data_IF_518653288971
#
_entry.id   IF_518653288971
#
_cell.length_a   1.000
_cell.length_b   1.000
_cell.length_c   1.000
_cell.angle_alpha   90.00
_cell.angle_beta   90.00
_cell.angle_gamma   90.00
#
_symmetry.space_group_name_H-M   'P 1'
#
loop_
_entity.id
_entity.type
_entity.pdbx_description
1 polymer ?
#
# COMPACT_ATOMS: atom_id res chain seq x y z
N UNK A 1 -8.74 -15.98 27.67
CA UNK A 1 -8.93 -14.92 26.99
C UNK A 1 -8.82 -15.03 26.87
N UNK A 2 -8.64 -15.17 26.61
CA UNK A 2 -8.92 -14.63 26.42
C UNK A 2 -8.64 -13.94 25.33
N UNK A 3 -8.70 -14.21 25.78
CA UNK A 3 -8.50 -13.82 25.02
C UNK A 3 -8.32 -13.30 24.18
N UNK A 4 -8.48 -13.51 24.45
CA UNK A 4 -8.35 -12.68 23.67
C UNK A 4 -8.18 -11.99 22.85
N UNK A 5 -7.92 -12.04 22.92
CA UNK A 5 -7.98 -11.92 22.68
C UNK A 5 -7.54 -11.03 21.99
N UNK A 6 -7.32 -11.24 21.86
CA UNK A 6 -7.51 -10.74 21.29
C UNK A 6 -7.36 -10.23 20.39
N UNK A 7 -7.22 -10.11 20.17
CA UNK A 7 -7.28 -9.53 19.34
C UNK A 7 -6.79 -9.78 19.10
N UNK A 8 -6.66 -9.17 19.19
CA UNK A 8 -7.02 -9.08 18.48
C UNK A 8 -6.24 -8.47 17.14
N UNK A 9 -6.61 -8.57 17.76
CA UNK A 9 -6.62 -8.92 16.92
C UNK A 9 -6.63 -7.97 16.27
N UNK A 10 -6.60 -8.61 16.48
CA UNK A 10 -6.86 -7.89 16.04
C UNK A 10 -6.66 -7.71 14.82
N UNK A 11 -7.08 -7.70 14.79
CA UNK A 11 -7.14 -7.06 13.89
C UNK A 11 -6.56 -7.94 13.04
N UNK A 12 -6.63 -8.78 12.71
CA UNK A 12 -6.73 -9.71 12.30
C UNK A 12 -6.80 -9.16 10.78
N UNK A 13 -6.11 -8.87 9.64
CA UNK A 13 -6.59 -8.92 8.99
C UNK A 13 -6.08 -9.95 7.76
N UNK A 14 -6.74 -10.28 6.66
CA UNK A 14 -6.56 -10.91 5.73
C UNK A 14 -5.49 -10.32 4.80
N UNK A 15 -5.17 -9.56 5.17
CA UNK A 15 -4.18 -8.09 4.48
C UNK A 15 -2.62 -8.79 4.80
N UNK A 16 -1.80 -8.24 3.71
CA UNK A 16 -0.23 -9.25 4.10
C UNK A 16 0.32 -7.96 5.30
N UNK A 17 0.12 -6.62 5.05
CA UNK A 17 0.93 -5.77 5.67
C UNK A 17 -0.36 -4.55 5.46
N UNK A 18 0.20 -3.72 7.11
CA UNK A 18 -0.39 -2.19 7.24
C UNK A 18 -0.20 -0.99 6.25
N UNK A 19 -1.06 -0.14 5.88
CA UNK A 19 -0.47 0.80 5.23
C UNK A 19 0.20 1.79 5.91
N UNK A 20 0.86 2.56 6.05
CA UNK A 20 1.60 3.57 6.76
C UNK A 20 1.47 4.69 6.66
N UNK A 21 0.41 5.58 7.58
CA UNK A 21 0.80 6.94 6.88
C UNK A 21 1.34 8.08 7.67
N UNK A 22 2.65 8.35 6.94
CA UNK A 22 3.28 8.97 7.63
C UNK A 22 3.90 10.40 6.29
N UNK A 23 3.65 11.78 6.67
CA UNK A 23 4.26 12.47 5.24
C UNK A 23 5.67 12.26 5.23
N UNK A 24 6.63 12.06 6.14
CA UNK A 24 8.37 12.14 6.20
C UNK A 24 8.33 10.92 5.25
N UNK A 25 7.68 9.67 5.96
CA UNK A 25 8.24 8.62 4.99
C UNK A 25 7.68 8.87 3.66
N UNK A 26 6.31 9.27 3.05
CA UNK A 26 6.18 9.62 2.11
C UNK A 26 6.96 9.78 0.66
N UNK A 27 8.06 11.35 1.84
CA UNK A 27 8.90 12.20 1.22
C UNK A 27 10.18 11.02 1.17
N UNK A 28 10.42 10.39 2.07
CA UNK A 28 12.21 10.09 2.48
C UNK A 28 12.06 8.55 1.96
N UNK A 29 11.33 7.83 2.06
CA UNK A 29 11.59 6.39 1.89
C UNK A 29 11.87 5.76 0.91
N UNK A 30 12.65 4.94 0.73
CA UNK A 30 13.71 4.64 -0.27
C UNK A 30 12.39 4.44 -1.70
N UNK A 31 12.65 4.23 -2.77
CA UNK A 31 12.07 4.70 -3.97
C UNK A 31 12.85 4.30 -5.35
N UNK A 32 13.16 2.68 -4.67
CA UNK A 32 14.25 2.20 -6.25
C UNK A 32 13.12 1.65 -7.39
N UNK A 33 14.08 1.85 -8.36
CA UNK A 33 13.13 1.52 -9.47
C UNK A 33 12.18 0.11 -9.98
N UNK A 34 10.72 0.63 -10.52
CA UNK A 34 9.65 -0.71 -10.11
C UNK A 34 8.98 -0.43 -10.81
N UNK A 35 7.47 -1.25 -11.57
CA UNK A 35 6.59 -0.83 -12.22
C UNK A 35 5.26 -1.71 -11.63
N UNK A 36 4.52 -0.75 -11.29
CA UNK A 36 3.32 -1.39 -10.15
C UNK A 36 1.92 -1.66 -12.03
N UNK A 37 1.81 -2.86 -11.70
CA UNK A 37 0.83 -4.18 -13.31
C UNK A 37 -0.42 -3.18 -12.41
N UNK A 38 -0.74 -3.77 -12.33
CA UNK A 38 -2.16 -4.04 -11.20
C UNK A 38 -2.46 -3.03 -10.36
N UNK A 39 -3.77 -2.95 -9.72
CA UNK A 39 -3.86 -2.32 -8.14
C UNK A 39 -5.48 -2.68 -8.50
N UNK A 40 -5.62 -3.38 -7.59
CA UNK A 40 -7.12 -4.25 -6.83
C UNK A 40 -7.74 -3.93 -5.46
N UNK A 41 -8.89 -3.42 -5.53
CA UNK A 41 -9.47 -3.41 -3.75
C UNK A 41 -10.13 -4.85 -3.66
N UNK A 42 -10.52 -5.24 -2.32
CA UNK A 42 -11.05 -6.61 -1.92
C UNK A 42 -11.30 -6.07 -0.58
N UNK A 43 -12.28 -5.60 -0.50
CA UNK A 43 -12.55 -5.15 0.73
C UNK A 43 -11.88 -4.27 1.43
N UNK A 44 -10.97 -4.51 2.45
CA UNK A 44 -10.26 -3.14 3.23
C UNK A 44 -8.55 -3.46 2.88
N UNK A 45 -8.55 -4.76 1.48
CA UNK A 45 -6.92 -4.91 1.30
C UNK A 45 -7.17 -4.41 -0.59
N UNK A 46 -5.86 -3.69 -0.36
CA UNK A 46 -5.51 -3.08 -1.41
C UNK A 46 -4.04 -3.96 -2.13
N UNK A 47 -4.81 -4.96 -3.25
CA UNK A 47 -4.20 -5.45 -3.76
C UNK A 47 -2.92 -4.67 -4.71
N UNK A 48 -1.80 -4.82 -4.72
CA UNK A 48 -0.96 -4.20 -5.82
C UNK A 48 0.30 -5.30 -6.51
N UNK A 49 0.09 -5.67 -7.98
CA UNK A 49 1.28 -6.54 -8.47
C UNK A 49 2.24 -5.23 -8.85
N UNK A 50 3.33 -5.92 -8.68
CA UNK A 50 4.48 -5.16 -9.18
C UNK A 50 5.57 -5.70 -9.25
N UNK A 51 6.64 -5.01 -10.49
CA UNK A 51 7.50 -5.31 -10.97
C UNK A 51 8.84 -5.16 -10.91
N UNK A 52 10.27 -5.48 -10.48
CA UNK A 52 11.72 -4.75 -10.36
C UNK A 52 12.36 -6.08 -10.66
N UNK A 53 13.89 -5.15 -11.00
CA UNK A 53 14.85 -6.34 -11.49
C UNK A 53 15.21 -6.67 -9.88
N UNK A 54 15.84 -7.94 -10.14
CA UNK A 54 16.23 -8.50 -8.85
C UNK A 54 16.61 -9.90 -8.99
N UNK A 55 17.10 -10.67 -7.79
CA UNK A 55 16.83 -12.09 -7.92
C UNK A 55 16.28 -12.82 -7.40
N UNK A 56 15.56 -12.67 -6.34
CA UNK A 56 13.95 -13.32 -6.10
C UNK A 56 13.25 -12.43 -5.31
N UNK A 57 13.77 -11.38 -5.03
CA UNK A 57 12.82 -10.51 -4.30
C UNK A 57 12.88 -10.56 -3.16
N UNK A 58 13.09 -11.60 -2.82
CA UNK A 58 12.88 -11.90 -1.15
C UNK A 58 14.09 -11.04 -0.08
N UNK A 59 14.42 -10.18 -0.43
CA UNK A 59 15.19 -8.97 0.18
C UNK A 59 14.89 -7.51 0.11
N UNK A 60 13.82 -7.63 -0.81
CA UNK A 60 13.21 -6.16 -0.92
C UNK A 60 12.32 -5.91 0.14
N UNK A 61 12.09 -4.56 0.54
CA UNK A 61 11.63 -4.12 2.10
C UNK A 61 10.85 -3.27 1.19
N UNK A 62 9.24 -3.65 1.34
CA UNK A 62 8.14 -3.10 0.66
C UNK A 62 7.03 -2.30 2.06
N UNK A 63 6.51 -1.27 1.18
CA UNK A 63 5.86 -0.31 2.24
C UNK A 63 4.53 0.58 1.52
N UNK A 64 3.99 0.34 1.85
CA UNK A 64 2.99 1.54 1.22
C UNK A 64 2.06 2.66 2.06
N UNK A 65 2.93 3.59 1.62
CA UNK A 65 2.85 5.06 2.45
C UNK A 65 1.96 5.97 1.97
N UNK A 66 0.85 6.65 2.52
CA UNK A 66 0.09 7.82 2.53
C UNK A 66 0.83 9.12 3.03
N UNK A 67 0.73 9.67 1.98
CA UNK A 67 1.22 11.11 2.39
C UNK A 67 0.65 11.84 3.68
N UNK A 68 0.06 11.17 4.28
CA UNK A 68 -0.68 12.34 5.85
C UNK A 68 -2.10 13.23 5.36
N UNK A 69 -1.71 13.40 3.95
CA UNK A 69 -2.48 14.61 3.70
C UNK A 69 -3.93 14.27 3.04
N UNK A 70 -5.00 14.60 3.50
CA UNK A 70 -6.28 14.06 3.06
C UNK A 70 -6.93 15.74 1.92
N UNK A 71 -7.31 15.82 0.79
CA UNK A 71 -8.04 16.96 0.00
C UNK A 71 -8.97 16.41 -0.40
N UNK A 72 -9.72 17.57 0.09
CA UNK A 72 -11.55 17.93 0.81
C UNK A 72 -11.99 18.51 -0.70
N UNK A 73 -11.98 16.99 -1.34
CA UNK A 73 -12.91 17.43 -2.41
C UNK A 73 -14.15 16.33 -2.80
N UNK A 74 -14.82 16.01 -3.41
CA UNK A 74 -16.19 15.15 -2.93
C UNK A 74 -15.88 14.18 -4.08
N UNK A 75 -15.73 13.03 -3.95
CA UNK A 75 -15.33 12.46 -2.95
C UNK A 75 -13.92 12.91 -2.16
N UNK A 76 -13.67 12.50 -1.36
CA UNK A 76 -12.24 13.26 -0.41
C UNK A 76 -11.07 11.96 -1.78
N UNK A 77 -9.55 12.89 -1.37
CA UNK A 77 -8.54 11.80 -2.14
C UNK A 77 -7.66 11.84 -1.04
N UNK A 78 -6.83 10.99 -1.00
CA UNK A 78 -5.60 10.48 -0.77
C UNK A 78 -4.35 10.32 -1.54
N UNK A 79 -3.07 10.42 -1.55
CA UNK A 79 -1.99 10.28 -2.07
C UNK A 79 -1.06 9.05 -1.23
N UNK A 80 -1.04 8.46 -2.38
CA UNK A 80 -0.17 7.05 -2.23
C UNK A 80 0.71 6.69 -2.50
N UNK A 81 2.37 5.82 -2.13
CA UNK A 81 3.30 5.81 -2.86
C UNK A 81 4.04 4.34 -2.35
N UNK A 82 4.44 3.61 -3.40
CA UNK A 82 4.74 1.93 -2.99
C UNK A 82 6.29 2.75 -2.81
N UNK A 83 6.64 1.98 -1.91
CA UNK A 83 8.20 2.42 -1.47
C UNK A 83 8.44 0.78 -1.38
N UNK A 84 10.05 1.01 -2.21
CA UNK A 84 10.90 -0.03 -2.46
C UNK A 84 12.69 0.05 -2.24
N UNK A 85 12.62 -0.83 -1.54
CA UNK A 85 14.63 -0.80 -1.06
C UNK A 85 15.07 -2.06 -1.72
N UNK A 86 15.47 -1.80 -3.09
CA UNK A 86 16.09 -3.35 -3.95
C UNK A 86 17.65 -3.01 -3.74
N UNK A 87 18.47 -3.88 -3.13
CA UNK A 87 19.83 -3.98 -3.31
C UNK A 87 20.30 -5.15 -4.07
N UNK A 88 18.71 -6.03 -4.40
CA UNK A 88 19.20 -7.43 -5.16
C UNK A 88 20.67 -6.65 -6.77
N UNK A 89 21.32 -7.29 -6.86
CA UNK A 89 22.37 -6.93 -7.98
C UNK A 89 21.93 -7.78 -9.44
N UNK A 90 21.37 -8.89 -9.50
CA UNK A 90 20.91 -9.98 -10.20
C UNK A 90 19.95 -8.69 -11.77
N UNK A 91 19.50 -9.61 -13.02
CA UNK A 91 19.17 -9.00 -14.12
C UNK A 91 17.84 -9.26 -14.14
N UNK A 92 16.87 -10.39 -13.58
CA UNK A 92 15.79 -11.20 -13.95
C UNK A 92 14.92 -9.89 -13.30
N UNK A 93 13.72 -10.25 -13.93
CA UNK A 93 12.31 -9.48 -13.80
C UNK A 93 11.52 -9.82 -12.82
N UNK A 94 11.45 -9.37 -11.69
CA UNK A 94 10.89 -10.52 -10.56
C UNK A 94 9.32 -9.71 -10.13
N UNK A 95 8.03 -9.94 -10.21
CA UNK A 95 6.94 -9.63 -10.41
C UNK A 95 6.60 -10.18 -8.84
N UNK A 96 5.79 -9.02 -8.15
CA UNK A 96 4.79 -9.83 -6.56
C UNK A 96 3.74 -9.09 -6.64
N UNK A 97 3.08 -9.99 -5.48
CA UNK A 97 1.84 -9.04 -5.55
C UNK A 97 1.45 -9.22 -4.09
N UNK A 98 0.96 -7.81 -3.51
CA UNK A 98 1.01 -7.59 -1.76
C UNK A 98 0.21 -7.06 -1.84
N UNK A 99 -0.80 -7.81 -0.69
CA UNK A 99 -2.03 -6.38 0.15
C UNK A 99 -1.30 -5.95 1.10
N UNK A 100 -2.34 -4.48 1.17
CA UNK A 100 -2.06 -3.92 2.17
C UNK A 100 -3.65 -3.30 3.00
N UNK A 101 -3.43 -3.55 3.95
CA UNK A 101 -4.69 -2.79 4.92
C UNK A 101 -4.95 -1.97 4.82
N UNK A 102 -5.96 -1.24 4.22
CA UNK A 102 -6.17 0.28 4.43
C UNK A 102 -7.10 1.01 5.13
N UNK A 103 -7.74 0.13 5.66
CA UNK A 103 -8.21 0.59 6.70
C UNK A 103 -8.17 2.16 7.19
N UNK A 104 -6.67 2.30 8.10
CA UNK A 104 -6.67 3.29 8.37
C UNK A 104 -6.54 4.40 7.72
N UNK A 105 -6.91 4.73 6.18
CA UNK A 105 -7.22 5.63 5.53
C UNK A 105 -8.83 6.10 5.73
N UNK A 106 -9.61 5.60 5.90
CA UNK A 106 -10.91 5.92 6.10
C UNK A 106 -10.96 7.21 6.82
N UNK A 107 -12.24 8.14 6.03
CA UNK A 107 -11.82 9.06 6.46
C UNK A 107 -13.67 9.19 6.54
N UNK A 108 -14.47 10.73 7.08
CA UNK A 108 -15.83 10.44 7.75
C UNK A 108 -16.59 10.77 6.35
N UNK A 109 -17.58 9.62 6.20
CA UNK A 109 -18.17 9.18 4.61
C UNK A 109 -17.83 7.90 4.32
N UNK A 110 -18.42 7.50 3.45
CA UNK A 110 -18.00 6.23 3.01
C UNK A 110 -17.48 6.11 1.68
N UNK A 111 -16.59 6.68 1.38
CA UNK A 111 -16.11 6.65 0.14
C UNK A 111 -14.53 7.48 -0.24
N UNK A 112 -13.05 7.48 -0.50
CA UNK A 112 -12.19 7.95 -0.54
C UNK A 112 -11.47 7.60 -1.72
N UNK A 113 -11.30 8.74 -2.75
CA UNK A 113 -10.56 7.76 -3.60
C UNK A 113 -9.03 8.43 -3.18
N UNK A 114 -8.07 7.27 -4.31
CA UNK A 114 -6.15 6.82 -4.03
C UNK A 114 -6.11 7.31 -5.39
N UNK A 115 -4.96 7.85 -5.31
CA UNK A 115 -3.98 8.44 -6.16
C UNK A 115 -3.01 7.56 -5.64
N UNK A 116 -2.18 6.74 -6.43
CA UNK A 116 -0.89 5.86 -6.54
C UNK A 116 -0.09 6.47 -7.39
N UNK A 117 1.32 6.93 -6.79
CA UNK A 117 2.11 7.17 -7.50
C UNK A 117 2.34 6.23 -8.34
N UNK A 118 3.35 6.97 -9.96
CA UNK A 118 3.40 5.86 -10.53
C UNK A 118 2.46 4.44 -11.32
N UNK A 119 1.12 5.31 -10.83
CA UNK A 119 -0.40 4.78 -11.43
C UNK A 119 -1.10 5.41 -11.90
N UNK A 120 -1.30 5.12 -13.39
CA UNK A 120 -2.19 6.16 -14.33
C UNK A 120 -4.01 6.33 -13.30
N UNK A 121 -4.23 4.65 -12.63
CA UNK A 121 -5.66 4.94 -12.25
C UNK A 121 -6.04 5.23 -11.38
N UNK A 122 -7.32 6.10 -10.82
CA UNK A 122 -7.38 6.57 -9.56
C UNK A 122 -8.59 4.97 -9.20
N UNK A 123 -8.33 4.97 -7.50
CA UNK A 123 -8.81 3.73 -6.99
C UNK A 123 -9.66 4.34 -6.54
N UNK A 124 -11.02 3.48 -5.82
CA UNK A 124 -12.68 4.13 -5.23
C UNK A 124 -12.42 2.79 -3.95
N UNK A 125 -11.79 3.68 -3.13
CA UNK A 125 -12.16 2.55 -1.54
C UNK A 125 -13.88 2.76 -1.10
N UNK A 126 -14.52 2.15 -1.28
CA UNK A 126 -15.54 2.54 -0.16
C UNK A 126 -16.00 1.61 0.97
N UNK A 127 -16.65 2.23 1.70
CA UNK A 127 -16.49 1.38 3.05
C UNK A 127 -17.73 1.94 4.06
#
# INVERSE_FOLDING_TARGET
MVTSCSNDDDVNTNCDQLVEVSGEQFKNAPNDQHFINSVAINGDCLNISFSSGGCDGDSWEIKLIDSEVVLFSSPPQRNLRLSLKNEELCDAVITKEITFDIQALQVSGNQILLNIENFEDQISYEY
#
